data_IF_956547814402
#
_entry.id   IF_956547814402
#
_cell.length_a   1.000
_cell.length_b   1.000
_cell.length_c   1.000
_cell.angle_alpha   90.00
_cell.angle_beta   90.00
_cell.angle_gamma   90.00
#
_symmetry.space_group_name_H-M   'P 1'
#
loop_
_entity.id
_entity.type
_entity.pdbx_description
1 polymer ?
#
# COMPACT_ATOMS: atom_id res chain seq x y z
N UNK A 1 -16.93 -21.23 17.32
CA UNK A 1 -16.31 -20.28 16.77
C UNK A 1 -14.81 -20.11 16.31
N UNK A 2 -13.96 -21.00 16.28
CA UNK A 2 -12.43 -21.60 15.68
C UNK A 2 -13.26 -22.33 14.52
N UNK A 3 -14.27 -23.02 14.39
CA UNK A 3 -14.82 -24.27 13.61
C UNK A 3 -15.14 -23.53 12.46
N UNK A 4 -15.39 -22.25 12.71
CA UNK A 4 -16.10 -21.31 11.67
C UNK A 4 -15.43 -20.42 10.96
N UNK A 5 -13.96 -20.24 11.59
CA UNK A 5 -13.45 -19.48 10.92
C UNK A 5 -12.21 -19.95 10.07
N UNK A 6 -12.03 -21.90 10.86
CA UNK A 6 -10.79 -22.60 9.66
C UNK A 6 -11.43 -22.96 8.47
N UNK A 7 -13.27 -22.62 8.27
CA UNK A 7 -13.90 -23.23 7.10
C UNK A 7 -13.50 -21.86 6.10
N UNK A 8 -13.75 -20.69 6.68
CA UNK A 8 -13.53 -19.47 5.65
C UNK A 8 -12.15 -19.40 5.47
N UNK A 9 -11.27 -18.99 6.09
CA UNK A 9 -9.75 -18.79 6.05
C UNK A 9 -8.44 -19.94 5.80
N UNK A 10 -7.80 -19.32 5.00
CA UNK A 10 -6.72 -20.66 5.04
C UNK A 10 -5.62 -21.00 6.11
N UNK A 11 -4.87 -21.61 6.32
CA UNK A 11 -4.32 -22.08 7.31
C UNK A 11 -3.52 -20.99 7.61
N UNK A 12 -2.64 -20.78 6.81
CA UNK A 12 -1.94 -18.98 6.41
C UNK A 12 -2.17 -17.65 6.74
N UNK A 13 -3.59 -18.04 6.70
CA UNK A 13 -4.36 -16.62 7.11
C UNK A 13 -4.42 -16.86 8.69
N UNK A 14 -5.18 -18.14 9.15
CA UNK A 14 -5.40 -18.22 10.61
C UNK A 14 -3.87 -17.84 11.70
N UNK A 15 -2.92 -18.73 10.68
CA UNK A 15 -1.91 -18.60 11.58
C UNK A 15 -1.64 -16.72 11.71
N UNK A 16 -1.73 -15.98 10.68
CA UNK A 16 -1.38 -14.56 10.85
C UNK A 16 -2.35 -14.18 12.04
N UNK A 17 -3.71 -14.31 11.95
CA UNK A 17 -4.73 -13.95 13.06
C UNK A 17 -3.95 -14.32 14.69
N UNK A 18 -3.25 -15.24 14.67
CA UNK A 18 -2.85 -15.63 15.83
C UNK A 18 -1.70 -14.61 16.06
N UNK A 19 -0.42 -14.35 15.19
CA UNK A 19 0.41 -13.58 15.35
C UNK A 19 0.13 -12.43 15.68
N UNK A 20 -1.24 -11.51 14.65
CA UNK A 20 -2.20 -10.38 15.54
C UNK A 20 -2.01 -9.85 16.66
N UNK A 21 -2.97 -11.67 17.60
CA UNK A 21 -2.87 -11.44 18.53
C UNK A 21 -2.38 -11.17 19.80
N UNK A 22 -0.89 -12.30 19.36
CA UNK A 22 0.67 -12.07 20.23
C UNK A 22 1.03 -11.04 19.96
N UNK A 23 1.30 -10.28 18.94
CA UNK A 23 1.36 -8.75 18.64
C UNK A 23 0.70 -7.90 19.59
N UNK A 24 0.01 -7.89 19.36
CA UNK A 24 -1.43 -6.82 20.20
C UNK A 24 -1.36 -6.75 21.72
N UNK A 25 -0.88 -7.94 22.09
CA UNK A 25 -0.81 -8.69 23.46
C UNK A 25 0.83 -8.32 24.05
N UNK A 26 1.54 -7.28 23.16
CA UNK A 26 2.82 -6.62 23.15
C UNK A 26 4.04 -8.13 23.03
N UNK A 27 3.96 -8.82 22.51
CA UNK A 27 5.04 -9.90 21.75
C UNK A 27 5.92 -9.35 20.32
N UNK A 28 6.92 -8.49 21.07
CA UNK A 28 7.70 -7.68 19.91
C UNK A 28 7.91 -8.75 18.78
N UNK A 29 8.15 -10.16 18.95
CA UNK A 29 8.61 -11.03 18.25
C UNK A 29 7.51 -11.75 16.89
N UNK A 30 6.33 -11.08 17.26
CA UNK A 30 4.96 -11.63 16.54
C UNK A 30 5.21 -10.55 15.53
N UNK A 31 5.60 -9.17 15.76
CA UNK A 31 5.83 -8.21 14.59
C UNK A 31 6.79 -8.49 14.00
N UNK A 32 7.93 -9.22 14.37
CA UNK A 32 8.93 -9.63 13.66
C UNK A 32 8.60 -10.74 12.42
N UNK A 33 8.07 -11.61 12.70
CA UNK A 33 7.63 -12.89 11.87
C UNK A 33 6.51 -12.15 10.79
N UNK A 34 5.45 -10.79 11.95
CA UNK A 34 4.68 -10.70 10.14
C UNK A 34 5.63 -9.81 9.25
N UNK A 35 6.54 -8.81 9.59
CA UNK A 35 7.02 -8.21 8.44
C UNK A 35 8.02 -8.87 8.11
N UNK A 36 8.74 -10.27 8.56
CA UNK A 36 9.47 -10.98 7.52
C UNK A 36 8.86 -11.91 6.50
N UNK A 37 7.61 -12.55 7.08
CA UNK A 37 6.79 -12.59 6.11
C UNK A 37 6.04 -12.19 4.95
N UNK A 38 5.66 -11.00 5.37
CA UNK A 38 5.03 -10.02 3.91
C UNK A 38 6.45 -8.98 3.51
N UNK A 39 7.48 -8.87 4.26
CA UNK A 39 8.20 -7.65 3.29
C UNK A 39 8.29 -7.96 2.42
N UNK A 40 8.62 -9.04 1.46
CA UNK A 40 9.49 -9.05 -0.05
C UNK A 40 8.10 -8.57 -0.96
N UNK A 41 6.63 -9.15 -0.41
CA UNK A 41 5.32 -8.83 -1.55
C UNK A 41 5.42 -7.62 -1.22
N UNK A 42 5.43 -6.93 -0.63
CA UNK A 42 5.38 -5.81 -0.24
C UNK A 42 5.83 -4.80 -0.88
N UNK A 43 6.94 -5.00 -0.58
CA UNK A 43 8.55 -4.23 -1.44
C UNK A 43 8.39 -3.85 -3.17
N UNK A 44 7.99 -5.58 -3.51
CA UNK A 44 7.82 -5.82 -4.71
C UNK A 44 6.88 -4.71 -5.57
N UNK A 45 5.22 -4.91 -4.97
CA UNK A 45 4.55 -4.51 -5.18
C UNK A 45 4.74 -2.56 -5.30
N UNK A 46 5.10 -2.40 -3.72
CA UNK A 46 5.61 -0.72 -4.43
C UNK A 46 6.48 -0.52 -4.86
N UNK A 47 7.70 -1.34 -5.70
CA UNK A 47 8.67 -0.91 -6.56
C UNK A 47 8.43 -1.19 -7.74
N UNK A 48 7.07 -1.82 -8.17
CA UNK A 48 6.03 -1.69 -9.09
C UNK A 48 5.75 -0.35 -9.54
N UNK A 49 5.03 0.31 -8.45
CA UNK A 49 4.62 1.44 -8.31
C UNK A 49 5.51 2.87 -8.97
N UNK A 50 6.36 2.70 -7.85
CA UNK A 50 7.19 3.83 -7.64
C UNK A 50 8.61 3.70 -8.77
N UNK A 51 9.21 2.77 -8.85
CA UNK A 51 10.10 2.43 -9.71
C UNK A 51 11.12 3.12 -9.07
N UNK A 52 11.76 3.13 -8.34
CA UNK A 52 12.67 3.56 -7.83
C UNK A 52 13.19 2.68 -6.37
N UNK A 53 14.41 2.08 -5.98
CA UNK A 53 14.34 0.87 -5.23
C UNK A 53 14.62 1.66 -3.51
N UNK A 54 15.06 3.22 -3.24
CA UNK A 54 15.14 3.38 -2.14
C UNK A 54 13.85 4.02 -1.86
N UNK A 55 13.10 4.53 -2.96
CA UNK A 55 11.86 5.40 -2.53
C UNK A 55 10.63 3.88 -2.24
N UNK A 56 10.62 2.62 -2.73
CA UNK A 56 10.14 1.65 -2.68
C UNK A 56 10.66 0.85 -1.11
N UNK A 57 11.87 0.80 -0.59
CA UNK A 57 12.73 0.48 0.59
C UNK A 57 11.89 1.28 1.93
N UNK A 58 12.18 2.98 1.32
CA UNK A 58 11.38 3.75 2.51
C UNK A 58 9.65 3.54 2.61
N UNK A 59 8.90 3.34 1.32
CA UNK A 59 7.41 2.78 2.16
C UNK A 59 7.75 1.91 2.15
N UNK A 60 7.84 0.93 1.65
CA UNK A 60 7.30 -0.40 2.44
C UNK A 60 8.11 -0.23 4.41
N UNK A 61 8.71 0.18 4.64
CA UNK A 61 9.33 0.07 5.92
C UNK A 61 7.95 0.98 6.71
N UNK A 62 7.92 2.41 6.36
CA UNK A 62 6.91 3.26 6.35
C UNK A 62 4.51 2.60 6.08
N UNK A 63 5.23 1.78 5.50
CA UNK A 63 3.21 1.04 5.56
C UNK A 63 3.78 -0.35 6.51
N UNK A 64 4.88 -0.68 6.72
CA UNK A 64 4.86 -1.43 8.33
C UNK A 64 4.35 -0.76 9.70
N UNK A 65 5.19 0.14 9.23
CA UNK A 65 4.76 1.09 10.89
C UNK A 65 3.51 1.31 11.16
N UNK A 66 3.03 2.04 9.96
CA UNK A 66 1.75 2.09 9.76
C UNK A 66 0.86 1.39 10.22
N UNK A 67 1.24 0.33 9.91
CA UNK A 67 0.28 -1.24 9.81
C UNK A 67 0.04 -1.69 11.24
N UNK A 68 1.47 -1.63 11.46
CA UNK A 68 1.79 -2.10 13.20
C UNK A 68 1.09 -1.02 13.87
N UNK A 69 1.18 0.38 14.11
CA UNK A 69 0.33 1.10 15.11
C UNK A 69 -0.75 1.14 14.95
N UNK A 70 -1.49 0.40 13.45
CA UNK A 70 -3.52 0.51 13.46
C UNK A 70 -3.06 -1.09 14.33
N UNK A 71 -2.58 -1.71 13.85
CA UNK A 71 -2.85 -3.52 13.91
C UNK A 71 -3.83 -3.46 15.38
N UNK A 72 -3.97 -3.13 16.28
CA UNK A 72 -4.91 -3.09 17.03
C UNK A 72 -6.28 -2.49 17.07
N UNK A 73 -6.73 -2.21 15.75
CA UNK A 73 -7.98 -2.29 14.71
C UNK A 73 -7.96 -3.10 13.91
N UNK A 74 -7.16 -3.75 13.43
CA UNK A 74 -7.72 -5.35 12.62
C UNK A 74 -8.83 -5.93 12.90
N UNK A 75 -9.70 -6.21 12.39
CA UNK A 75 -10.76 -6.86 11.79
C UNK A 75 -10.70 -8.34 11.25
N UNK A 76 -11.14 -9.16 11.85
CA UNK A 76 -11.19 -10.21 11.47
C UNK A 76 -12.30 -10.79 9.88
N UNK A 77 -12.18 -9.65 9.07
CA UNK A 77 -13.38 -9.74 8.15
C UNK A 77 -12.66 -10.03 6.93
N UNK A 78 -11.61 -9.45 6.70
CA UNK A 78 -10.45 -10.05 5.63
C UNK A 78 -9.45 -10.24 6.28
N UNK A 79 -8.72 -11.46 5.53
CA UNK A 79 -7.14 -11.51 5.42
C UNK A 79 -6.30 -10.28 6.29
N UNK A 80 -5.13 -10.79 6.91
CA UNK A 80 -4.16 -9.89 7.32
C UNK A 80 -3.18 -8.91 6.23
N UNK A 81 -2.98 -10.21 5.42
CA UNK A 81 -2.67 -9.50 3.71
C UNK A 81 -3.55 -8.91 3.43
N UNK A 82 -4.50 -8.90 2.77
CA UNK A 82 -5.67 -7.60 2.09
C UNK A 82 -5.41 -6.52 2.91
N UNK A 83 -5.66 -6.53 4.37
CA UNK A 83 -5.45 -5.14 4.98
C UNK A 83 -4.06 -4.52 4.81
N UNK A 84 -3.19 -5.27 4.94
CA UNK A 84 -1.59 -4.72 4.71
C UNK A 84 -1.35 -3.60 3.45
N UNK A 85 -1.96 -5.17 2.43
CA UNK A 85 -1.54 -4.41 1.13
C UNK A 85 -2.65 -3.47 0.65
N UNK A 86 -3.49 -3.01 1.66
CA UNK A 86 -4.38 -1.68 1.46
C UNK A 86 -4.07 -0.73 1.80
N UNK A 87 -2.97 -1.08 3.01
CA UNK A 87 -2.23 0.18 3.83
C UNK A 87 -0.96 0.99 3.04
N UNK A 88 -0.56 -0.33 2.47
CA UNK A 88 1.01 0.00 1.40
C UNK A 88 0.35 0.40 -0.03
N UNK A 89 -0.24 0.30 -0.61
CA UNK A 89 -0.93 0.89 -1.84
C UNK A 89 -1.57 2.11 -1.88
N UNK A 90 -2.44 2.76 -0.34
CA UNK A 90 -3.00 3.84 -0.22
C UNK A 90 -1.55 4.79 0.44
N UNK A 91 -0.67 4.51 0.91
CA UNK A 91 0.53 5.15 1.44
C UNK A 91 1.39 5.29 0.13
N UNK A 92 1.50 4.66 -0.36
CA UNK A 92 2.40 5.14 -1.94
C UNK A 92 1.71 5.55 -2.77
N UNK A 93 0.43 5.36 -3.02
CA UNK A 93 -0.39 6.35 -3.86
C UNK A 93 -0.17 7.97 -3.21
N UNK A 94 -0.66 8.27 -1.93
CA UNK A 94 -0.27 9.07 -1.25
C UNK A 94 1.16 9.64 -2.24
N UNK A 95 1.80 8.99 -1.83
CA UNK A 95 3.41 9.21 -2.16
C UNK A 95 3.78 10.21 -2.87
N UNK A 96 3.17 9.20 -4.07
CA UNK A 96 3.32 9.22 -5.81
C UNK A 96 2.99 10.94 -5.88
N UNK A 97 1.52 11.28 -5.72
CA UNK A 97 0.74 12.36 -5.37
C UNK A 97 1.11 13.81 -5.17
N UNK A 98 1.85 13.51 -3.67
CA UNK A 98 2.26 14.56 -3.00
C UNK A 98 4.40 15.05 -3.89
N UNK A 99 4.84 13.76 -4.56
CA UNK A 99 6.07 14.02 -5.26
C UNK A 99 5.75 14.64 -6.62
N UNK A 100 4.47 14.49 -7.22
CA UNK A 100 3.73 15.11 -8.20
C UNK A 100 3.66 16.56 -7.90
N UNK A 101 3.12 16.78 -7.06
CA UNK A 101 2.57 18.06 -6.45
C UNK A 101 3.75 19.05 -6.47
N UNK A 102 4.87 18.45 -5.73
CA UNK A 102 6.16 19.12 -5.28
C UNK A 102 6.75 19.35 -6.67
N UNK A 103 7.13 18.74 -7.55
CA UNK A 103 7.13 18.64 -8.78
C UNK A 103 7.06 20.01 -9.61
N UNK A 104 5.64 19.82 -9.50
CA UNK A 104 4.45 20.99 -10.48
C UNK A 104 5.07 22.27 -9.78
N UNK A 105 4.73 22.55 -8.53
CA UNK A 105 5.19 23.61 -7.20
C UNK A 105 6.52 24.03 -8.30
N UNK A 106 7.42 23.32 -7.69
CA UNK A 106 8.93 23.31 -8.58
C UNK A 106 9.04 24.32 -10.07
N UNK A 107 8.56 23.65 -10.98
CA UNK A 107 8.21 24.49 -11.87
C UNK A 107 7.48 25.57 -12.09
N UNK A 108 6.38 25.76 -11.50
CA UNK A 108 6.01 26.87 -11.58
C UNK A 108 7.07 27.87 -10.68
N UNK A 109 8.12 27.71 -9.76
CA UNK A 109 8.63 28.61 -9.57
C UNK A 109 9.79 29.14 -10.40
N UNK A 110 10.00 28.46 -10.86
CA UNK A 110 11.02 28.18 -12.23
C UNK A 110 10.49 29.14 -13.42
N UNK A 111 8.92 28.91 -13.58
CA UNK A 111 8.39 30.24 -14.23
C UNK A 111 8.25 31.64 -14.30
N UNK A 112 7.91 31.77 -12.25
CA UNK A 112 7.69 33.58 -12.03
C UNK A 112 9.18 33.89 -12.40
N UNK A 113 10.13 33.31 -12.34
CA UNK A 113 11.75 34.10 -12.52
C UNK A 113 11.67 35.02 -14.06
N UNK A 114 10.40 34.44 -15.07
CA UNK A 114 10.60 35.25 -16.24
C UNK A 114 9.79 36.28 -16.68
N UNK A 115 8.80 36.59 -15.48
CA UNK A 115 7.81 37.07 -15.24
C UNK A 115 6.43 37.16 -16.57
N UNK A 116 6.12 35.98 -16.59
CA UNK A 116 5.33 35.31 -17.35
C UNK A 116 4.10 34.86 -15.99
N UNK A 117 2.78 35.96 -15.93
CA UNK A 117 1.91 35.22 -15.41
C UNK A 117 1.38 33.84 -15.88
N UNK A 118 1.70 32.57 -15.01
CA UNK A 118 1.31 31.67 -15.44
C UNK A 118 -0.13 31.04 -14.67
N UNK A 119 -1.15 31.60 -15.55
CA UNK A 119 -2.62 30.79 -15.14
C UNK A 119 -1.92 29.05 -15.34
N UNK A 120 -2.54 29.19 -13.75
CA UNK A 120 -2.67 27.49 -13.71
C UNK A 120 -3.78 27.29 -14.37
N UNK A 121 -3.55 26.42 -16.05
CA UNK A 121 -4.47 26.32 -16.89
C UNK A 121 -5.38 24.95 -16.69
N UNK A 122 -6.80 25.15 -17.01
CA UNK A 122 -7.73 23.58 -16.74
C UNK A 122 -6.69 22.42 -17.24
N UNK A 123 -5.93 22.04 -18.37
CA UNK A 123 -5.25 21.50 -18.98
C UNK A 123 -4.66 20.88 -17.57
N UNK A 124 -3.88 21.20 -16.84
CA UNK A 124 -3.27 20.30 -15.13
C UNK A 124 -4.23 19.52 -14.70
N UNK A 125 -5.67 20.01 -14.44
CA UNK A 125 -6.41 18.95 -13.73
C UNK A 125 -6.93 18.00 -14.87
N UNK A 126 -7.39 18.07 -16.17
CA UNK A 126 -7.18 16.38 -16.93
C UNK A 126 -6.15 15.82 -16.64
N UNK A 127 -5.17 16.43 -16.86
CA UNK A 127 -3.65 15.58 -16.38
C UNK A 127 -3.60 15.22 -15.42
N UNK A 128 -4.09 15.59 -13.75
CA UNK A 128 -4.67 14.83 -12.35
C UNK A 128 -5.47 14.00 -12.84
N UNK A 129 -6.49 13.92 -13.64
CA UNK A 129 -7.57 13.45 -14.12
C UNK A 129 -7.23 11.90 -14.97
N UNK A 130 -6.19 12.17 -15.89
CA UNK A 130 -5.47 10.80 -16.16
C UNK A 130 -4.82 9.70 -15.48
N UNK A 131 -4.07 10.92 -14.61
CA UNK A 131 -2.79 10.03 -13.38
C UNK A 131 -4.05 9.27 -12.65
N UNK A 132 -5.13 9.70 -12.16
CA UNK A 132 -6.17 8.88 -11.61
C UNK A 132 -6.55 8.04 -12.03
N UNK A 133 -6.74 8.02 -13.41
CA UNK A 133 -7.22 6.70 -14.04
C UNK A 133 -5.68 5.84 -14.44
N UNK A 134 -4.48 5.98 -14.30
CA UNK A 134 -3.59 5.39 -14.28
C UNK A 134 -3.41 4.81 -13.34
N UNK A 135 -3.55 5.70 -12.07
CA UNK A 135 -3.64 5.24 -10.51
C UNK A 135 -4.74 3.69 -10.74
N UNK A 136 -5.76 3.95 -11.04
CA UNK A 136 -6.71 2.95 -10.56
C UNK A 136 -6.16 1.72 -11.29
N UNK A 137 -5.94 1.98 -12.92
CA UNK A 137 -4.99 0.28 -13.49
C UNK A 137 -4.49 0.15 -12.74
N UNK A 138 -3.26 0.83 -12.27
CA UNK A 138 -2.16 0.20 -11.21
C UNK A 138 -3.02 -0.66 -9.52
N UNK A 139 -3.67 -0.12 -9.41
CA UNK A 139 -4.43 -0.22 -8.03
C UNK A 139 -5.23 -1.68 -8.66
N UNK A 140 -5.91 -1.58 -10.19
CA UNK A 140 -6.34 -2.78 -10.45
C UNK A 140 -5.06 -4.42 -10.52
N UNK A 141 -4.17 -3.36 -11.57
CA UNK A 141 -3.24 -4.20 -12.22
C UNK A 141 -2.32 -4.93 -10.06
N UNK A 142 -2.32 -4.55 -9.79
CA UNK A 142 -1.50 -4.65 -8.02
C UNK A 142 -2.72 -5.94 -7.76
N UNK A 143 -4.14 -5.29 -7.39
CA UNK A 143 -4.92 -6.61 -6.79
C UNK A 143 -5.31 -8.02 -7.42
N UNK A 144 -4.83 -7.53 -9.36
CA UNK A 144 -4.59 -8.56 -10.00
C UNK A 144 -3.18 -9.77 -9.38
N UNK A 145 -2.18 -9.06 -9.58
CA UNK A 145 -1.49 -9.57 -8.63
C UNK A 145 -1.35 -10.48 -7.38
N UNK A 146 -2.07 -9.50 -6.41
CA UNK A 146 -2.25 -9.81 -4.98
C UNK A 146 -3.22 -11.35 -5.25
N UNK A 147 -4.48 -11.28 -6.32
CA UNK A 147 -5.36 -12.19 -6.43
C UNK A 147 -4.84 -13.93 -6.67
N UNK A 148 -3.56 -13.64 -7.94
CA UNK A 148 -2.65 -14.77 -8.33
C UNK A 148 -1.62 -14.87 -7.52
N UNK A 149 -1.34 -14.49 -6.45
CA UNK A 149 -0.54 -14.49 -5.40
C UNK A 149 -1.06 -15.81 -3.73
N UNK A 150 -2.47 -15.36 -3.93
CA UNK A 150 -3.61 -16.06 -3.51
C UNK A 150 -3.90 -17.64 -3.64
N UNK A 151 -3.67 -18.52 -2.35
CA UNK A 151 -3.93 -19.70 -2.94
C UNK A 151 -5.30 -20.00 -3.84
N UNK A 152 -5.05 -21.00 -4.95
CA UNK A 152 -6.27 -21.20 -5.80
C UNK A 152 -7.61 -21.30 -5.36
N UNK A 153 -8.02 -21.47 -4.05
CA UNK A 153 -9.44 -21.57 -3.10
C UNK A 153 -9.91 -20.63 -2.90
N UNK A 154 -8.92 -19.15 -3.34
CA UNK A 154 -9.16 -17.79 -3.07
C UNK A 154 -9.78 -16.98 -4.40
N UNK A 155 -9.43 -17.52 -5.48
CA UNK A 155 -9.31 -16.57 -6.76
C UNK A 155 -10.42 -16.56 -7.08
N UNK A 156 -11.35 -17.43 -6.77
CA UNK A 156 -12.64 -17.04 -7.44
C UNK A 156 -13.27 -15.70 -7.18
#
# INVERSE_FOLDING_TARGET
MEELEEGRFSSKALEDFRLIEMAVGGDDKAYGKLLQRYKRPVYHVILKMVRNVDDAEDLTMESFSKAFRSLHRFKKDFTFSTWLFRIATNNTIDFIRKKKINTLSIENTYTDDDGGSVSIDIEDSQNLNQQDVDIRALKEEIMNVFVNMMPTKYQK
#
